data_IF_366935668074
#
_entry.id   IF_366935668074
#
_cell.length_a   1.000
_cell.length_b   1.000
_cell.length_c   1.000
_cell.angle_alpha   90.00
_cell.angle_beta   90.00
_cell.angle_gamma   90.00
#
_symmetry.space_group_name_H-M   'P 1'
#
loop_
_entity.id
_entity.type
_entity.pdbx_description
1 polymer ?
#
# COMPACT_ATOMS: atom_id res chain seq x y z
N UNK A 1 -43.79 7.70 27.39
CA UNK A 1 -42.52 8.08 26.58
C UNK A 1 -41.80 7.60 27.02
N UNK A 2 -41.51 6.10 26.28
CA UNK A 2 -40.19 5.28 26.95
C UNK A 2 -38.70 5.62 25.79
N UNK A 3 -37.45 6.92 26.48
CA UNK A 3 -36.76 7.16 25.43
C UNK A 3 -36.17 5.65 25.09
N UNK A 4 -35.66 5.18 24.11
CA UNK A 4 -35.05 3.91 23.51
C UNK A 4 -33.35 5.32 23.40
N UNK A 5 -33.16 4.47 24.96
CA UNK A 5 -31.48 4.99 24.51
C UNK A 5 -31.03 4.46 23.89
N UNK A 6 -30.49 5.50 22.57
CA UNK A 6 -29.75 4.96 21.18
C UNK A 6 -28.20 4.41 21.85
N UNK A 7 -27.81 3.37 22.02
CA UNK A 7 -26.25 3.22 22.46
C UNK A 7 -25.51 3.32 21.24
N UNK A 8 -24.54 4.79 21.65
CA UNK A 8 -23.40 5.00 20.99
C UNK A 8 -22.60 3.65 20.75
N UNK A 9 -22.23 2.76 19.68
CA UNK A 9 -21.50 1.87 19.31
C UNK A 9 -20.13 2.89 20.29
N UNK A 10 -19.62 1.86 20.94
CA UNK A 10 -17.77 1.85 21.43
C UNK A 10 -17.05 1.80 19.91
N UNK A 11 -15.98 2.94 20.16
CA UNK A 11 -15.54 2.99 18.96
C UNK A 11 -14.85 1.35 19.09
N UNK A 12 -14.48 0.50 18.25
CA UNK A 12 -14.01 -0.38 18.19
C UNK A 12 -12.32 -0.22 17.91
N UNK A 13 -11.43 -0.33 18.40
CA UNK A 13 -10.20 -0.61 17.74
C UNK A 13 -10.16 -1.19 16.38
N UNK A 14 -9.63 -1.01 15.91
CA UNK A 14 -10.13 -2.08 14.37
C UNK A 14 -8.48 -2.11 13.79
N UNK A 15 -7.60 -1.23 14.39
CA UNK A 15 -6.29 -0.88 13.94
C UNK A 15 -5.45 -2.80 13.34
N UNK A 16 -5.55 -3.60 13.98
CA UNK A 16 -5.28 -5.04 13.81
C UNK A 16 -5.81 -5.23 12.29
N UNK A 17 -7.21 -4.82 12.21
CA UNK A 17 -8.05 -5.75 10.96
C UNK A 17 -7.45 -4.45 10.14
N UNK A 18 -7.18 -3.20 9.96
CA UNK A 18 -6.65 -2.47 8.84
C UNK A 18 -4.55 -2.82 8.59
N UNK A 19 -4.04 -2.92 9.59
CA UNK A 19 -2.75 -3.87 9.54
C UNK A 19 -2.91 -5.17 8.63
N UNK A 20 -3.83 -6.00 8.51
CA UNK A 20 -3.90 -7.57 8.43
C UNK A 20 -4.49 -7.09 6.91
N UNK A 21 -5.45 -6.51 6.43
CA UNK A 21 -5.51 -6.07 5.11
C UNK A 21 -4.55 -5.00 4.06
N UNK A 22 -3.74 -4.22 5.09
CA UNK A 22 -2.61 -3.66 4.56
C UNK A 22 -1.63 -4.33 3.84
N UNK A 23 -1.14 -5.39 5.11
CA UNK A 23 0.04 -6.59 4.70
C UNK A 23 -0.42 -7.26 3.57
N UNK A 24 -1.82 -7.91 3.72
CA UNK A 24 -2.28 -8.60 2.22
C UNK A 24 -2.41 -7.73 1.01
N UNK A 25 -2.30 -6.04 0.88
CA UNK A 25 -2.51 -5.36 0.30
C UNK A 25 -0.89 -5.47 -0.58
N UNK A 26 0.04 -5.42 0.79
CA UNK A 26 1.21 -5.39 0.05
C UNK A 26 1.85 -6.30 -0.65
N UNK A 27 1.38 -8.07 0.05
CA UNK A 27 1.76 -8.95 -0.83
C UNK A 27 0.89 -8.88 -2.04
N UNK A 28 0.07 -8.86 -1.96
CA UNK A 28 -1.33 -8.73 -3.38
C UNK A 28 -1.56 -9.93 -3.30
N UNK A 29 -2.50 -10.28 -2.04
CA UNK A 29 -2.87 -11.35 -1.69
C UNK A 29 -4.43 -10.81 -1.56
N UNK A 30 -4.98 -9.55 -1.44
CA UNK A 30 -5.68 -8.78 -1.55
C UNK A 30 -6.41 -8.42 -2.87
N UNK A 31 -7.62 -8.96 -3.02
CA UNK A 31 -8.57 -8.46 -4.12
C UNK A 31 -8.94 -7.33 -4.83
N UNK A 32 -9.34 -6.70 -3.35
CA UNK A 32 -9.24 -5.53 -3.78
C UNK A 32 -8.20 -4.11 -3.36
N UNK A 33 -7.71 -4.62 -3.78
CA UNK A 33 -6.37 -3.82 -3.89
C UNK A 33 -5.28 -3.98 -5.48
N UNK A 34 -4.59 -2.59 -5.46
CA UNK A 34 -3.33 -2.63 -6.68
C UNK A 34 -2.08 -1.99 -5.99
N UNK A 35 -1.36 -2.30 -6.52
CA UNK A 35 -0.03 -1.77 -6.59
C UNK A 35 0.65 -1.17 -7.91
N UNK A 36 0.91 0.12 -7.52
CA UNK A 36 1.45 1.22 -8.60
C UNK A 36 2.54 1.51 -8.60
N UNK A 37 3.48 1.76 -9.37
CA UNK A 37 4.77 2.43 -9.14
C UNK A 37 4.86 3.40 -9.87
N UNK A 38 5.68 4.79 -9.48
CA UNK A 38 5.69 5.72 -10.07
C UNK A 38 6.27 5.47 -11.33
N UNK A 39 6.60 6.28 -12.44
CA UNK A 39 7.29 6.13 -13.23
C UNK A 39 8.78 6.84 -13.11
N UNK A 40 9.17 8.00 -12.64
CA UNK A 40 10.44 7.68 -12.30
C UNK A 40 11.05 6.64 -11.55
N UNK A 41 10.47 5.90 -10.68
CA UNK A 41 10.84 4.21 -10.37
C UNK A 41 10.92 2.94 -11.41
N UNK A 42 9.61 3.38 -12.30
CA UNK A 42 9.46 2.49 -12.87
C UNK A 42 10.67 2.22 -14.25
N UNK A 43 11.03 3.76 -15.04
CA UNK A 43 12.30 3.74 -15.79
C UNK A 43 13.35 3.62 -14.73
N UNK A 44 13.65 3.53 -14.09
CA UNK A 44 14.88 3.21 -13.16
C UNK A 44 14.81 1.08 -13.44
N UNK A 45 14.15 0.87 -12.86
CA UNK A 45 14.21 -0.60 -13.04
C UNK A 45 14.11 -1.24 -14.15
N UNK A 46 13.26 -0.65 -15.31
CA UNK A 46 13.66 -1.10 -16.72
C UNK A 46 15.22 -0.94 -16.99
N UNK A 47 15.81 0.12 -16.76
CA UNK A 47 17.12 0.52 -17.16
C UNK A 47 16.55 0.82 -19.09
N UNK A 48 18.14 1.71 -19.38
CA UNK A 48 18.72 2.27 -20.70
C UNK A 48 18.90 1.31 -21.47
N UNK A 49 18.38 -0.16 -21.22
CA UNK A 49 19.22 -0.87 -22.80
C UNK A 49 17.90 -1.13 -23.93
N UNK A 50 18.75 -1.15 -25.15
CA UNK A 50 17.95 0.02 -26.24
C UNK A 50 16.91 -1.14 -26.58
N UNK A 51 17.04 -2.45 -26.41
CA UNK A 51 15.65 -3.75 -26.79
C UNK A 51 14.86 -3.42 -25.75
N UNK A 52 13.36 -3.12 -26.35
CA UNK A 52 11.94 -3.17 -25.51
C UNK A 52 11.70 -3.98 -24.65
N UNK A 53 12.07 -5.33 -25.09
CA UNK A 53 11.96 -6.83 -24.22
C UNK A 53 12.75 -6.75 -23.26
N UNK A 54 13.97 -6.35 -23.39
CA UNK A 54 14.87 -6.27 -22.47
C UNK A 54 14.47 -5.49 -20.93
N UNK A 55 14.08 -4.63 -21.68
CA UNK A 55 14.02 -3.29 -20.59
C UNK A 55 12.57 -3.54 -19.80
N UNK A 56 11.60 -4.61 -20.47
CA UNK A 56 10.20 -4.95 -20.17
C UNK A 56 10.24 -5.92 -18.99
N UNK A 57 11.44 -7.05 -19.05
CA UNK A 57 11.78 -7.72 -18.17
C UNK A 57 12.35 -7.41 -17.13
N UNK A 58 13.46 -6.15 -16.81
CA UNK A 58 14.37 -6.32 -16.27
C UNK A 58 12.71 -5.44 -15.50
N UNK A 59 12.12 -4.34 -15.81
CA UNK A 59 10.94 -3.89 -14.99
C UNK A 59 10.23 -4.93 -13.97
N UNK A 60 9.66 -5.87 -15.12
CA UNK A 60 9.12 -7.06 -14.42
C UNK A 60 9.77 -7.50 -13.07
N UNK A 61 11.19 -7.85 -13.21
CA UNK A 61 12.20 -8.50 -12.27
C UNK A 61 12.21 -7.69 -11.09
N UNK A 62 12.18 -6.25 -11.55
CA UNK A 62 12.68 -5.46 -10.02
C UNK A 62 11.41 -5.14 -9.27
N UNK A 63 10.16 -4.64 -10.13
CA UNK A 63 8.84 -4.64 -9.46
C UNK A 63 8.58 -6.14 -8.72
N UNK A 64 9.36 -7.07 -8.94
CA UNK A 64 9.08 -7.97 -8.17
C UNK A 64 9.73 -8.47 -6.92
N UNK A 65 11.02 -7.92 -7.54
CA UNK A 65 12.29 -7.77 -5.95
C UNK A 65 11.71 -6.73 -5.35
N UNK A 66 11.53 -5.93 -5.29
CA UNK A 66 11.14 -4.60 -4.93
C UNK A 66 9.77 -5.47 -4.10
N UNK A 67 8.56 -5.61 -4.26
CA UNK A 67 7.44 -6.14 -3.37
C UNK A 67 7.81 -7.08 -2.65
N UNK A 68 8.70 -8.52 -3.05
CA UNK A 68 9.63 -8.92 -1.91
C UNK A 68 10.19 -8.43 -0.91
N UNK A 69 11.12 -7.71 -1.46
CA UNK A 69 11.82 -6.72 -0.15
C UNK A 69 11.38 -6.37 0.52
N UNK A 70 10.09 -5.31 0.16
CA UNK A 70 9.08 -4.30 1.58
C UNK A 70 8.13 -5.49 1.89
N UNK A 71 7.75 -6.49 1.71
CA UNK A 71 7.24 -7.70 2.55
C UNK A 71 7.79 -8.16 3.55
N UNK A 72 9.29 -8.51 3.57
CA UNK A 72 10.76 -9.05 3.93
C UNK A 72 10.92 -8.04 5.52
N UNK A 73 10.65 -6.79 4.70
CA UNK A 73 11.46 -5.68 5.52
C UNK A 73 10.56 -5.20 7.01
N UNK A 74 11.05 -5.57 8.34
CA UNK A 74 10.50 -4.95 9.01
C UNK A 74 10.16 -3.13 9.14
N UNK A 75 8.79 -3.03 9.40
CA UNK A 75 8.47 -1.51 9.88
C UNK A 75 8.75 -0.92 10.85
N UNK A 76 9.67 0.11 10.67
CA UNK A 76 10.51 0.97 11.95
C UNK A 76 9.16 1.66 12.29
N UNK A 77 9.14 1.74 13.95
CA UNK A 77 7.96 1.65 14.30
C UNK A 77 8.02 3.55 14.44
N UNK A 78 8.98 4.26 13.98
CA UNK A 78 8.58 5.71 13.18
C UNK A 78 7.78 5.70 12.07
N UNK A 79 7.93 5.10 11.30
CA UNK A 79 7.01 4.93 10.13
C UNK A 79 5.66 4.54 10.58
N UNK A 80 5.56 4.00 11.57
CA UNK A 80 4.10 3.50 11.81
C UNK A 80 3.41 3.76 13.17
N UNK A 81 3.31 4.83 13.15
CA UNK A 81 2.69 5.34 14.88
C UNK A 81 1.27 5.30 15.09
N UNK A 82 0.44 4.92 14.13
CA UNK A 82 -1.11 4.03 14.51
C UNK A 82 -1.16 2.95 14.15
N UNK A 83 0.44 2.35 14.11
CA UNK A 83 -0.05 0.41 13.78
C UNK A 83 -0.66 -0.19 12.65
N UNK A 84 -1.06 0.95 11.87
CA UNK A 84 -2.03 0.56 10.79
C UNK A 84 -0.68 -0.24 9.52
N UNK A 85 0.10 -0.27 9.89
CA UNK A 85 1.36 -0.55 8.66
C UNK A 85 1.33 -0.20 7.12
N UNK A 86 0.90 1.32 7.30
CA UNK A 86 0.09 1.63 5.95
C UNK A 86 1.72 2.57 5.47
N UNK A 87 2.50 2.77 6.12
CA UNK A 87 3.86 3.41 5.50
C UNK A 87 4.65 2.61 5.39
N UNK A 88 6.31 2.62 4.88
CA UNK A 88 7.64 2.29 5.16
C UNK A 88 8.75 2.31 4.08
N UNK A 89 9.89 2.05 4.23
CA UNK A 89 11.12 2.89 3.52
C UNK A 89 12.04 1.66 3.64
N UNK A 90 12.53 1.42 2.28
CA UNK A 90 13.42 0.42 1.55
C UNK A 90 14.43 1.01 0.70
N UNK A 91 15.92 0.07 0.55
CA UNK A 91 16.57 0.62 0.22
C UNK A 91 16.70 -0.74 -0.92
N UNK A 92 17.28 0.12 -2.23
CA UNK A 92 16.85 -1.00 -3.15
C UNK A 92 18.20 -0.33 -4.19
N UNK A 93 19.09 -1.03 -5.02
CA UNK A 93 19.74 -0.83 -5.58
C UNK A 93 20.92 0.97 -5.45
N UNK A 94 20.95 1.61 -4.17
CA UNK A 94 21.12 2.80 -4.00
C UNK A 94 20.28 3.73 -3.87
N UNK A 95 19.27 3.12 -4.42
CA UNK A 95 17.68 4.32 -4.45
C UNK A 95 16.84 4.14 -2.90
N UNK A 96 16.20 5.05 -2.17
CA UNK A 96 15.79 5.35 -1.01
C UNK A 96 14.43 5.21 -1.50
N UNK A 97 13.32 4.01 -1.48
CA UNK A 97 12.04 4.04 -1.80
C UNK A 97 11.37 4.24 -0.83
N UNK A 98 10.38 4.62 -0.95
CA UNK A 98 9.40 5.49 -0.18
C UNK A 98 7.98 3.46 -0.82
N UNK A 99 6.92 3.23 0.23
CA UNK A 99 5.93 2.30 -0.36
C UNK A 99 4.93 2.72 0.64
N UNK A 100 3.46 3.52 0.46
CA UNK A 100 2.66 4.18 1.08
C UNK A 100 1.11 2.88 0.48
N UNK A 101 0.59 2.54 1.51
CA UNK A 101 -1.02 2.13 1.32
C UNK A 101 -1.94 3.80 1.70
N UNK A 102 -2.69 3.27 0.54
CA UNK A 102 -4.11 5.05 0.39
C UNK A 102 -5.01 4.07 0.73
N UNK A 103 -6.02 4.48 1.43
CA UNK A 103 -7.47 3.28 1.51
C UNK A 103 -8.43 4.06 0.90
N UNK A 104 -9.38 3.62 -0.12
CA UNK A 104 -10.52 4.23 -0.78
C UNK A 104 -11.90 3.58 -0.54
N UNK A 105 -12.94 4.00 -0.93
CA UNK A 105 -14.00 3.57 -0.67
C UNK A 105 -14.06 2.96 -2.18
N UNK A 106 -14.92 1.23 -1.74
CA UNK A 106 -14.77 0.11 -2.93
C UNK A 106 -16.33 0.86 -4.19
N UNK A 107 -16.10 1.74 -4.11
CA UNK A 107 -16.86 2.21 -5.59
C UNK A 107 -16.68 2.66 -6.68
N UNK A 108 -15.82 2.10 -6.72
CA UNK A 108 -15.18 2.57 -8.05
C UNK A 108 -14.69 3.94 -8.71
N UNK A 109 -15.02 4.95 -7.99
CA UNK A 109 -14.60 6.50 -7.99
C UNK A 109 -13.13 6.72 -7.54
N UNK A 110 -12.62 6.08 -6.55
CA UNK A 110 -11.39 6.48 -5.64
C UNK A 110 -11.55 8.12 -5.67
N UNK A 111 -12.65 8.35 -5.07
CA UNK A 111 -12.38 10.16 -5.00
C UNK A 111 -12.26 10.32 -3.32
N UNK A 112 -12.39 9.52 -2.69
CA UNK A 112 -13.00 9.49 -1.14
C UNK A 112 -11.91 8.40 -0.62
N UNK A 113 -11.56 8.31 1.19
CA UNK A 113 -11.14 7.47 1.62
C UNK A 113 -12.40 6.40 2.45
N UNK A 114 -12.07 5.42 2.54
CA UNK A 114 -13.22 4.66 3.29
C UNK A 114 -13.21 5.16 4.47
N UNK A 115 -14.86 4.80 4.39
CA UNK A 115 -15.20 4.89 6.26
C UNK A 115 -14.94 3.62 6.77
N UNK A 116 -15.08 2.67 6.05
CA UNK A 116 -15.07 1.30 6.83
C UNK A 116 -13.58 0.31 5.98
N UNK A 117 -12.35 1.51 6.40
CA UNK A 117 -10.78 1.17 5.84
C UNK A 117 -10.58 -0.46 6.86
N UNK A 118 -11.51 -0.82 7.52
CA UNK A 118 -10.97 -2.41 8.77
C UNK A 118 -11.94 -3.74 7.56
N UNK A 119 -12.94 -3.27 6.45
CA UNK A 119 -14.02 -4.56 5.64
C UNK A 119 -13.23 -4.24 4.70
N UNK A 120 -12.67 -5.45 3.75
CA UNK A 120 -12.00 -5.68 2.71
C UNK A 120 -13.01 -5.20 1.72
N UNK A 121 -14.60 -5.32 2.19
CA UNK A 121 -15.66 -4.98 0.66
C UNK A 121 -15.76 -3.69 0.73
N UNK A 122 -15.96 -2.93 1.42
CA UNK A 122 -15.90 -1.47 1.07
C UNK A 122 -15.03 -0.68 0.98
N UNK A 123 -13.48 -0.94 1.06
CA UNK A 123 -12.06 -0.61 1.48
C UNK A 123 -11.69 -1.00 -0.04
N UNK A 124 -10.63 -0.18 -0.32
CA UNK A 124 -10.17 -0.43 -1.69
C UNK A 124 -8.59 -0.30 -1.49
N UNK A 125 -7.57 -1.02 -1.45
CA UNK A 125 -6.05 0.16 -1.03
C UNK A 125 -5.25 -0.26 -2.29
N UNK A 126 -4.89 0.70 -2.53
CA UNK A 126 -3.47 1.34 -3.62
C UNK A 126 -2.54 1.55 -2.76
N UNK A 127 -1.61 0.67 -3.28
CA UNK A 127 -0.16 0.07 -2.89
C UNK A 127 0.97 1.23 -3.73
N UNK A 128 0.97 2.42 -2.94
CA UNK A 128 2.33 3.65 -3.91
C UNK A 128 3.21 3.34 -3.59
N UNK A 129 4.29 2.76 -4.58
CA UNK A 129 5.65 2.47 -4.16
C UNK A 129 6.55 3.33 -5.27
N UNK A 130 7.50 4.12 -4.77
CA UNK A 130 7.86 5.61 -5.10
C UNK A 130 9.48 5.88 -4.47
N UNK A 131 10.15 6.45 -5.38
CA UNK A 131 11.23 7.12 -4.63
C UNK A 131 10.96 7.79 -3.74
N UNK A 132 11.67 8.02 -2.50
CA UNK A 132 11.88 9.02 -1.71
C UNK A 132 11.58 10.47 -2.00
N UNK A 133 12.41 10.85 -3.06
CA UNK A 133 12.24 12.43 -4.05
C UNK A 133 10.52 12.77 -4.47
N UNK A 134 10.20 11.34 -4.66
CA UNK A 134 8.53 11.84 -5.30
C UNK A 134 7.83 12.15 -4.40
N UNK A 135 7.88 12.28 -2.64
CA UNK A 135 7.17 12.51 -1.79
C UNK A 135 7.70 14.17 -1.60
#
# INVERSE_FOLDING_TARGET
>A
MTQVATAATADTDRTAEIAALNDAARAGSLVTSKTVFTRALADILAGDDPDSGTRQLNLMIGQSALRRLINETLIDPGNDPYGERDFGVVEYEGHKIFWKVDVYANDATFAWGSEAPWDAQQSFRVVTVMLASDW
#
